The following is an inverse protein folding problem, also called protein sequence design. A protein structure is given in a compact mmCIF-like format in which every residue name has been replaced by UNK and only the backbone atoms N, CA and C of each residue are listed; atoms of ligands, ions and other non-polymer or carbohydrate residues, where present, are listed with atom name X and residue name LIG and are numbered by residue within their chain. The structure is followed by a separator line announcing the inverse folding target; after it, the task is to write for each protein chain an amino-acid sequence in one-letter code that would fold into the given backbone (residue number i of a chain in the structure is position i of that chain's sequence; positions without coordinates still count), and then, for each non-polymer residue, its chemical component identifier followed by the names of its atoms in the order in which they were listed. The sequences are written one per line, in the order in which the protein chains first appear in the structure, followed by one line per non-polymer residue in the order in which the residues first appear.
data_IF_400300760939
#
_entry.id   IF_400300760939
#
_cell.length_a   1.000
_cell.length_b   1.000
_cell.length_c   1.000
_cell.angle_alpha   90.00
_cell.angle_beta   90.00
_cell.angle_gamma   90.00
#
_symmetry.space_group_name_H-M   'P 1'
#
loop_
_entity.id
_entity.type
_entity.pdbx_description
1 polymer ?
#
# COMPACT_ATOMS: atom_id res chain seq x y z
N UNK A 1 16.19 -26.80 30.00
CA UNK A 1 17.17 -25.91 30.22
C UNK A 1 16.77 -24.40 29.75
N UNK A 2 16.63 -23.42 30.27
CA UNK A 2 16.79 -22.08 30.32
C UNK A 2 18.13 -21.59 29.85
N UNK A 3 18.08 -21.26 28.60
CA UNK A 3 19.11 -20.19 28.23
C UNK A 3 18.61 -18.92 28.10
N UNK A 4 19.92 -17.99 28.86
CA UNK A 4 19.38 -16.69 29.36
C UNK A 4 19.68 -15.75 28.57
N UNK A 5 19.33 -15.62 27.22
CA UNK A 5 19.49 -14.72 26.16
C UNK A 5 19.71 -13.27 26.68
N UNK A 6 19.84 -12.67 27.63
CA UNK A 6 19.73 -11.34 27.88
C UNK A 6 21.01 -10.91 28.08
N UNK A 7 22.18 -10.97 27.91
CA UNK A 7 23.55 -10.88 28.30
C UNK A 7 24.14 -9.93 26.65
N UNK A 8 23.51 -10.34 25.58
CA UNK A 8 24.74 -9.87 24.24
C UNK A 8 23.73 -9.16 23.55
N UNK A 9 22.64 -8.48 23.68
CA UNK A 9 21.50 -7.92 22.54
C UNK A 9 21.84 -6.60 22.45
N UNK A 10 23.09 -6.19 21.80
CA UNK A 10 22.55 -4.11 21.48
C UNK A 10 22.11 -4.46 20.34
N UNK A 11 20.46 -3.65 20.36
CA UNK A 11 19.69 -2.86 19.08
C UNK A 11 20.33 -1.38 19.01
N UNK A 12 20.54 -1.56 17.61
CA UNK A 12 21.15 -0.14 17.14
C UNK A 12 20.00 0.05 15.98
N UNK A 13 18.90 1.12 16.47
CA UNK A 13 18.11 2.26 15.87
C UNK A 13 19.27 2.83 15.00
N UNK A 14 19.36 2.76 13.55
CA UNK A 14 19.64 3.81 12.77
C UNK A 14 19.22 5.25 12.26
N UNK A 15 19.58 6.02 13.47
CA UNK A 15 19.35 7.48 12.99
C UNK A 15 20.13 7.75 12.21
N UNK A 16 19.83 8.70 10.59
CA UNK A 16 20.68 9.52 10.05
C UNK A 16 22.02 10.43 10.10
N UNK A 17 22.71 9.87 11.49
CA UNK A 17 24.27 10.55 12.09
C UNK A 17 25.23 9.41 12.26
N UNK A 18 26.13 9.41 11.40
CA UNK A 18 27.42 9.02 11.47
C UNK A 18 27.83 8.67 12.91
N UNK A 19 28.11 7.38 13.38
CA UNK A 19 28.87 7.18 14.56
C UNK A 19 29.06 5.55 14.27
N UNK A 20 30.37 4.77 13.41
CA UNK A 20 30.75 3.67 14.06
C UNK A 20 31.91 4.12 14.80
N UNK A 21 31.90 3.91 15.96
CA UNK A 21 32.74 4.46 16.52
C UNK A 21 33.88 3.29 16.83
N UNK A 22 35.27 3.49 16.46
CA UNK A 22 36.15 1.95 16.46
C UNK A 22 36.20 1.10 17.88
N UNK A 23 36.11 2.09 18.68
CA UNK A 23 35.93 1.29 20.32
C UNK A 23 34.58 0.04 20.27
N UNK A 24 33.52 0.49 19.73
CA UNK A 24 32.78 -0.97 18.95
C UNK A 24 33.13 -2.21 18.52
N UNK A 25 33.72 -2.39 17.63
CA UNK A 25 34.65 -3.37 16.95
C UNK A 25 35.75 -4.21 17.22
N UNK A 26 36.18 -3.55 18.33
CA UNK A 26 37.03 -4.08 19.17
C UNK A 26 36.68 -4.58 20.27
N UNK A 27 35.49 -4.51 20.47
CA UNK A 27 34.63 -5.41 22.01
C UNK A 27 34.33 -6.47 21.06
N UNK A 28 33.60 -6.59 19.63
CA UNK A 28 33.15 -7.77 18.62
C UNK A 28 34.70 -8.64 18.30
N UNK A 29 35.51 -8.34 18.15
CA UNK A 29 36.25 -9.05 18.28
C UNK A 29 36.60 -10.23 19.47
N UNK A 30 37.03 -11.80 18.01
CA UNK A 30 37.28 -12.33 19.37
C UNK A 30 35.69 -12.87 19.87
N UNK A 31 34.90 -12.21 19.88
CA UNK A 31 33.68 -12.48 20.82
C UNK A 31 32.31 -12.96 19.65
N UNK A 32 31.43 -13.85 20.65
CA UNK A 32 30.47 -14.56 19.84
C UNK A 32 29.50 -13.00 20.06
N UNK A 33 28.34 -13.05 18.95
CA UNK A 33 27.47 -11.51 19.10
C UNK A 33 26.63 -12.43 18.31
N UNK A 34 25.28 -11.35 18.54
CA UNK A 34 24.09 -11.32 18.25
C UNK A 34 23.54 -9.55 17.62
N UNK A 35 23.54 -9.26 16.69
CA UNK A 35 23.00 -8.22 16.56
C UNK A 35 21.69 -7.83 15.36
N UNK A 36 21.22 -7.41 15.83
CA UNK A 36 19.66 -6.83 15.20
C UNK A 36 19.18 -5.35 14.85
N UNK A 37 18.92 -5.23 13.76
CA UNK A 37 19.21 -4.39 12.68
C UNK A 37 17.82 -3.89 12.67
N UNK A 38 17.03 -3.16 13.21
CA UNK A 38 15.31 -2.80 12.85
C UNK A 38 15.32 -1.82 11.99
N UNK A 39 14.24 -1.86 11.01
CA UNK A 39 13.87 -1.43 9.67
C UNK A 39 14.94 -0.52 9.16
N UNK A 40 15.38 -1.03 8.00
CA UNK A 40 16.58 -1.10 7.26
C UNK A 40 16.20 -0.69 5.60
N UNK A 41 16.38 0.24 5.19
CA UNK A 41 15.67 0.88 3.96
C UNK A 41 16.37 1.06 2.76
N UNK A 42 18.09 0.77 3.05
CA UNK A 42 19.24 0.69 1.87
C UNK A 42 20.11 0.26 1.80
N UNK A 43 20.31 -0.66 0.71
CA UNK A 43 21.38 -1.23 0.60
C UNK A 43 22.89 -1.14 0.97
N UNK A 44 23.17 0.75 0.94
CA UNK A 44 24.01 1.24 0.99
C UNK A 44 24.31 1.18 2.86
N UNK A 45 23.61 1.19 3.32
CA UNK A 45 23.63 1.48 4.67
C UNK A 45 23.73 0.16 5.47
N UNK A 46 23.54 -0.50 4.75
CA UNK A 46 23.47 -2.35 5.09
C UNK A 46 25.07 -2.65 4.59
N UNK A 47 25.71 -2.30 3.46
CA UNK A 47 27.18 -2.42 3.00
C UNK A 47 28.11 -1.61 3.63
N UNK A 48 27.72 -0.47 4.18
CA UNK A 48 28.57 0.23 5.22
C UNK A 48 28.92 -0.35 6.22
N UNK A 49 27.65 -0.78 7.25
CA UNK A 49 27.49 -1.28 8.16
C UNK A 49 28.42 -2.93 8.08
N UNK A 50 27.70 -3.63 7.54
CA UNK A 50 28.42 -5.30 7.41
C UNK A 50 30.31 -4.86 6.83
N UNK A 51 30.48 -3.97 6.42
CA UNK A 51 32.39 -3.76 6.05
C UNK A 51 32.76 -3.54 7.73
N UNK A 52 32.58 -2.85 8.83
CA UNK A 52 32.95 -2.72 9.67
C UNK A 52 32.85 -4.21 11.01
N UNK A 53 32.32 -5.41 10.67
CA UNK A 53 31.83 -6.06 11.22
C UNK A 53 32.68 -7.14 11.11
N UNK A 54 33.78 -7.84 12.49
CA UNK A 54 34.35 -9.14 12.45
C UNK A 54 33.49 -10.49 12.34
N UNK A 55 33.93 -11.01 11.23
CA UNK A 55 33.51 -12.43 11.13
C UNK A 55 34.62 -13.36 11.67
N UNK A 56 34.85 -14.19 12.88
CA UNK A 56 35.68 -14.71 13.97
C UNK A 56 35.75 -16.26 13.59
N UNK A 57 34.38 -16.72 12.71
CA UNK A 57 33.55 -18.37 12.22
C UNK A 57 33.43 -18.87 13.89
N UNK A 58 33.07 -18.06 14.73
CA UNK A 58 32.70 -18.26 16.12
C UNK A 58 31.02 -18.39 16.35
N UNK A 59 30.45 -18.58 15.21
CA UNK A 59 28.81 -18.27 14.84
C UNK A 59 28.48 -17.16 15.37
N UNK A 60 28.84 -15.71 15.74
CA UNK A 60 28.02 -14.98 15.36
C UNK A 60 26.92 -14.57 14.69
N UNK A 61 25.79 -13.67 14.63
CA UNK A 61 24.85 -13.59 14.05
C UNK A 61 24.38 -12.02 13.89
N UNK A 62 23.81 -12.01 12.40
CA UNK A 62 22.87 -10.70 12.21
C UNK A 62 21.51 -10.93 11.88
N UNK A 63 20.66 -10.68 12.42
CA UNK A 63 19.15 -10.30 12.17
C UNK A 63 19.18 -8.84 11.74
N UNK A 64 18.52 -8.99 10.91
CA UNK A 64 18.33 -7.30 9.77
C UNK A 64 16.35 -7.64 9.70
N UNK A 65 15.42 -6.79 9.69
CA UNK A 65 14.66 -6.39 9.03
C UNK A 65 14.34 -5.52 8.22
N UNK A 66 13.55 -5.42 7.07
CA UNK A 66 13.05 -4.29 6.29
C UNK A 66 12.00 -4.80 5.69
N UNK A 67 11.32 -3.40 5.20
CA UNK A 67 10.10 -3.65 4.32
C UNK A 67 10.54 -4.02 3.04
N UNK A 68 11.31 -4.12 2.60
CA UNK A 68 11.86 -3.91 1.11
C UNK A 68 12.61 -5.55 0.67
N UNK A 69 11.95 -6.02 -0.18
CA UNK A 69 12.69 -7.45 -0.96
C UNK A 69 13.74 -7.10 -1.15
N UNK A 70 14.44 -6.31 -2.18
CA UNK A 70 15.78 -5.76 -2.42
C UNK A 70 16.50 -5.66 -0.98
N UNK A 71 16.27 -4.98 -0.26
CA UNK A 71 17.48 -4.74 0.51
C UNK A 71 17.71 -6.52 1.35
N UNK A 72 16.40 -7.29 1.44
CA UNK A 72 16.55 -8.82 2.13
C UNK A 72 17.41 -9.59 1.35
N UNK A 73 17.07 -8.96 0.05
CA UNK A 73 18.16 -10.26 -1.41
C UNK A 73 19.54 -9.79 -1.37
N UNK A 74 19.88 -8.53 -1.30
CA UNK A 74 21.25 -7.93 -1.90
C UNK A 74 21.73 -8.11 -0.18
N UNK A 75 21.51 -8.25 1.44
CA UNK A 75 21.70 -8.69 2.88
C UNK A 75 22.12 -10.12 2.34
N UNK A 76 21.66 -10.97 2.11
CA UNK A 76 21.77 -12.03 1.54
C UNK A 76 22.85 -13.20 0.93
N UNK A 77 22.72 -12.55 -0.41
CA UNK A 77 23.52 -12.33 -1.52
C UNK A 77 25.37 -12.78 -1.17
N UNK A 78 25.75 -11.62 -0.24
CA UNK A 78 27.18 -12.05 -0.10
C UNK A 78 27.32 -12.97 1.28
N UNK A 79 26.60 -13.33 2.17
CA UNK A 79 26.64 -13.83 3.76
C UNK A 79 26.01 -15.60 3.35
N UNK A 80 25.24 -15.93 2.49
CA UNK A 80 25.07 -17.28 2.63
C UNK A 80 23.71 -16.70 3.78
N UNK A 81 22.66 -16.59 4.26
CA UNK A 81 22.15 -15.92 5.31
C UNK A 81 20.48 -16.80 4.56
N UNK A 82 19.34 -16.29 5.51
CA UNK A 82 18.28 -16.59 4.85
C UNK A 82 17.03 -15.65 4.76
N UNK A 83 16.17 -15.51 3.85
CA UNK A 83 15.07 -14.39 4.33
C UNK A 83 14.03 -15.13 4.61
N UNK A 84 13.56 -14.39 5.96
CA UNK A 84 11.97 -14.99 6.47
C UNK A 84 11.49 -13.73 5.93
N UNK A 85 10.48 -14.13 4.53
CA UNK A 85 9.23 -13.64 4.65
C UNK A 85 8.14 -13.82 5.00
N UNK A 86 7.85 -12.36 6.15
CA UNK A 86 6.34 -12.48 7.00
C UNK A 86 5.29 -12.85 6.14
N UNK A 87 4.20 -13.73 7.05
CA UNK A 87 2.87 -14.01 5.84
C UNK A 87 2.19 -12.76 7.17
N UNK A 88 1.18 -12.43 5.98
CA UNK A 88 -0.17 -12.60 6.68
C UNK A 88 -0.45 -13.15 7.87
N UNK A 89 -1.33 -13.05 8.60
CA UNK A 89 -2.36 -13.70 9.70
C UNK A 89 -3.96 -14.51 8.49
N UNK A 90 -3.85 -15.54 9.21
CA UNK A 90 -5.21 -16.14 8.48
C UNK A 90 -6.68 -15.68 9.73
N UNK A 91 -7.33 -16.26 8.56
CA UNK A 91 -8.73 -15.46 9.32
C UNK A 91 -8.45 -15.96 10.73
N UNK A 92 -8.65 -17.03 11.29
CA UNK A 92 -8.54 -17.87 12.64
C UNK A 92 -7.61 -16.49 13.54
N UNK A 93 -6.18 -16.92 13.06
CA UNK A 93 -5.01 -15.92 13.97
C UNK A 93 -5.54 -14.56 13.66
N UNK A 94 -6.46 -13.76 12.90
CA UNK A 94 -6.84 -12.31 13.11
C UNK A 94 -7.88 -12.00 13.71
N UNK A 95 -8.84 -12.89 14.02
CA UNK A 95 -9.69 -13.26 15.09
C UNK A 95 -9.55 -12.96 16.12
N UNK A 96 -8.34 -14.30 16.57
CA UNK A 96 -8.09 -14.36 17.85
C UNK A 96 -6.95 -12.92 18.47
N UNK A 97 -6.12 -12.02 17.55
CA UNK A 97 -5.37 -10.68 17.49
C UNK A 97 -6.88 -9.83 17.91
N UNK A 98 -7.83 -9.83 17.17
CA UNK A 98 -8.90 -8.55 17.47
C UNK A 98 -9.52 -8.86 19.31
N UNK A 99 -9.86 -10.08 18.99
CA UNK A 99 -10.66 -10.59 20.16
C UNK A 99 -9.52 -10.27 21.35
N UNK A 100 -8.43 -10.73 21.56
CA UNK A 100 -7.40 -9.90 22.54
C UNK A 100 -7.00 -8.86 22.22
N UNK A 101 -7.27 -7.91 21.48
CA UNK A 101 -7.04 -6.65 22.18
C UNK A 101 -8.39 -5.40 22.14
N UNK A 102 -8.95 -5.98 21.89
CA UNK A 102 -10.98 -5.39 22.29
C UNK A 102 -11.33 -6.04 23.52
N UNK A 103 -10.96 -7.34 23.75
CA UNK A 103 -11.24 -8.04 25.11
C UNK A 103 -10.54 -8.35 26.07
N UNK A 104 -10.40 -7.39 27.41
CA UNK A 104 -8.68 -7.18 27.72
C UNK A 104 -9.26 -8.51 28.74
N UNK A 105 -10.17 -9.58 28.78
CA UNK A 105 -10.01 -10.73 29.58
C UNK A 105 -11.44 -11.16 29.72
N UNK A 106 -11.16 -12.97 29.37
CA UNK A 106 -12.40 -13.91 29.37
C UNK A 106 -13.79 -13.13 29.87
N UNK A 107 -14.41 -12.96 28.59
CA UNK A 107 -15.66 -12.51 28.51
C UNK A 107 -16.38 -14.10 27.15
N UNK A 108 -17.02 -14.97 27.42
CA UNK A 108 -18.23 -15.40 26.55
C UNK A 108 -19.01 -14.36 25.57
N UNK A 109 -18.36 -14.04 24.35
CA UNK A 109 -19.38 -12.90 23.38
C UNK A 109 -20.35 -14.19 22.79
N UNK A 110 -21.74 -13.17 23.14
CA UNK A 110 -22.52 -13.94 22.33
C UNK A 110 -22.06 -14.11 20.82
N UNK A 111 -23.03 -15.20 19.81
CA UNK A 111 -22.35 -15.75 18.76
C UNK A 111 -22.69 -14.39 17.73
N UNK A 112 -23.33 -13.82 17.86
CA UNK A 112 -24.01 -12.78 16.82
C UNK A 112 -22.16 -11.43 16.84
N UNK A 113 -22.03 -11.32 18.13
CA UNK A 113 -21.08 -10.17 17.87
C UNK A 113 -19.66 -11.19 17.71
N UNK A 114 -19.99 -12.17 18.12
CA UNK A 114 -18.39 -13.27 17.87
C UNK A 114 -18.65 -13.09 15.69
N UNK A 115 -19.68 -13.38 15.44
CA UNK A 115 -19.73 -13.60 14.09
C UNK A 115 -19.18 -11.85 13.30
N UNK A 116 -19.97 -10.55 14.09
CA UNK A 116 -19.37 -9.49 13.65
C UNK A 116 -18.10 -9.22 13.70
N UNK A 117 -17.71 -9.84 14.60
CA UNK A 117 -16.23 -10.00 15.30
C UNK A 117 -15.05 -10.43 14.00
N UNK A 118 -15.52 -10.79 13.25
CA UNK A 118 -14.94 -12.17 12.49
C UNK A 118 -15.12 -11.88 11.16
N UNK A 119 -16.23 -11.02 10.76
CA UNK A 119 -16.32 -10.42 9.48
C UNK A 119 -15.36 -8.89 9.76
N UNK A 120 -15.22 -8.28 10.85
CA UNK A 120 -14.57 -7.62 10.77
C UNK A 120 -12.89 -7.58 10.70
N UNK A 121 -12.46 -8.86 11.52
CA UNK A 121 -10.89 -9.34 11.26
C UNK A 121 -10.68 -9.71 10.04
N UNK A 122 -12.02 -10.53 9.65
CA UNK A 122 -11.44 -10.64 7.59
C UNK A 122 -11.21 -9.28 6.85
N UNK A 123 -11.87 -8.57 7.00
CA UNK A 123 -11.87 -7.03 6.20
C UNK A 123 -10.46 -5.92 6.81
N UNK A 124 -9.52 -6.89 8.00
CA UNK A 124 -8.14 -6.38 7.77
C UNK A 124 -7.12 -6.79 6.93
N UNK A 125 -7.96 -8.19 6.35
CA UNK A 125 -6.91 -8.64 5.14
C UNK A 125 -5.61 -9.77 5.91
N UNK A 126 -5.68 -10.02 7.32
CA UNK A 126 -4.60 -10.54 7.94
C UNK A 126 -3.55 -9.00 8.25
N UNK A 127 -3.56 -8.30 8.18
CA UNK A 127 -2.83 -7.15 8.74
C UNK A 127 -2.60 -7.30 9.94
N UNK A 128 -1.70 -7.20 10.73
CA UNK A 128 -1.94 -7.29 12.37
C UNK A 128 -2.18 -5.60 13.01
N UNK A 129 -1.40 -4.41 12.21
CA UNK A 129 -1.31 -3.06 12.49
C UNK A 129 -3.15 -2.99 12.18
N UNK A 130 -3.47 -3.12 11.15
CA UNK A 130 -4.78 -2.74 10.88
C UNK A 130 -5.77 -2.92 12.20
N UNK A 131 -5.37 -4.75 12.06
CA UNK A 131 -6.61 -5.47 13.57
C UNK A 131 -6.59 -4.71 14.55
N UNK A 132 -5.00 -4.14 15.27
CA UNK A 132 -4.56 -3.23 15.91
C UNK A 132 -5.93 -2.06 16.07
N UNK A 133 -5.39 -1.05 15.05
CA UNK A 133 -6.18 0.15 15.17
C UNK A 133 -7.54 0.07 14.92
N UNK A 134 -8.22 -1.16 14.48
CA UNK A 134 -9.81 -1.20 14.62
C UNK A 134 -10.01 -1.60 16.01
N UNK A 135 -9.05 -2.92 16.32
CA UNK A 135 -9.13 -3.24 18.15
C UNK A 135 -9.65 -1.73 18.68
N UNK A 136 -8.31 -1.00 18.54
CA UNK A 136 -8.57 0.61 19.56
C UNK A 136 -9.14 1.69 18.83
N UNK A 137 -10.31 1.48 17.98
CA UNK A 137 -11.30 2.05 17.66
C UNK A 137 -12.62 1.76 18.17
N UNK A 138 -12.66 -0.24 18.49
CA UNK A 138 -13.61 -0.65 19.09
C UNK A 138 -13.42 -0.57 20.49
N UNK A 139 -12.58 -0.46 21.33
CA UNK A 139 -11.97 -0.18 22.46
C UNK A 139 -12.76 0.79 23.09
N UNK A 140 -13.10 1.69 22.44
CA UNK A 140 -13.23 3.71 22.51
C UNK A 140 -14.61 3.44 23.02
N UNK A 141 -15.94 2.44 22.32
CA UNK A 141 -17.17 2.65 22.62
C UNK A 141 -17.73 1.28 23.14
N UNK A 142 -19.28 0.94 23.46
CA UNK A 142 -19.94 0.27 24.20
C UNK A 142 -20.09 -0.97 22.85
N UNK A 143 -20.05 -2.27 23.19
CA UNK A 143 -19.19 -3.21 21.99
C UNK A 143 -20.76 -3.73 21.96
N UNK A 144 -21.62 -2.79 21.25
CA UNK A 144 -23.34 -3.45 20.96
C UNK A 144 -23.02 -3.89 19.50
N UNK A 145 -23.80 -4.72 19.10
CA UNK A 145 -23.81 -5.97 17.87
C UNK A 145 -24.03 -4.97 16.73
N UNK A 146 -25.10 -3.80 16.72
CA UNK A 146 -25.41 -2.49 16.12
C UNK A 146 -23.90 -1.95 15.38
N UNK A 147 -23.45 -1.56 16.72
CA UNK A 147 -21.87 -0.50 16.60
C UNK A 147 -21.06 -1.59 15.73
N UNK A 148 -20.67 -3.08 16.31
CA UNK A 148 -19.92 -4.05 15.60
C UNK A 148 -20.38 -4.21 14.09
N UNK A 149 -21.85 -4.17 13.60
CA UNK A 149 -22.04 -4.25 12.36
C UNK A 149 -21.88 -2.65 11.75
N UNK A 150 -22.04 -1.69 12.52
CA UNK A 150 -21.19 -0.61 11.39
C UNK A 150 -19.81 -0.64 10.68
N UNK A 151 -19.13 -0.71 12.16
CA UNK A 151 -17.74 -0.97 12.12
C UNK A 151 -17.30 -1.95 11.35
N UNK A 152 -17.78 -3.29 10.92
CA UNK A 152 -17.87 -3.85 9.75
C UNK A 152 -17.82 -3.39 8.66
N UNK A 153 -18.55 -2.39 8.51
CA UNK A 153 -19.36 -1.95 6.95
C UNK A 153 -17.99 -0.46 6.62
N UNK A 154 -17.26 -0.14 7.82
CA UNK A 154 -16.54 1.05 7.60
C UNK A 154 -15.35 0.57 8.41
N UNK A 155 -14.54 -0.67 8.54
CA UNK A 155 -13.07 -0.84 8.65
C UNK A 155 -12.14 -0.33 7.87
N UNK A 156 -12.50 0.21 6.59
CA UNK A 156 -11.09 0.73 5.86
C UNK A 156 -11.37 2.43 6.03
N UNK A 157 -12.24 2.96 6.51
CA UNK A 157 -12.25 3.95 6.69
C UNK A 157 -11.93 4.18 8.44
N UNK A 158 -11.97 3.55 9.22
CA UNK A 158 -11.30 3.18 10.68
C UNK A 158 -10.06 3.28 10.67
N UNK A 159 -9.35 2.24 9.91
CA UNK A 159 -7.80 2.55 9.03
C UNK A 159 -7.51 3.41 9.03
N UNK A 160 -8.25 4.08 7.79
CA UNK A 160 -7.38 5.18 7.22
C UNK A 160 -7.60 6.51 8.06
N UNK A 161 -8.19 6.39 9.14
CA UNK A 161 -8.88 7.56 10.18
C UNK A 161 -7.12 7.24 11.44
N UNK A 162 -6.55 5.93 11.25
CA UNK A 162 -5.59 6.24 12.52
C UNK A 162 -4.37 6.08 12.28
N UNK A 163 -4.24 7.48 13.19
CA UNK A 163 -3.04 8.65 12.96
C UNK A 163 -1.54 7.32 12.68
N UNK A 164 -1.53 6.60 13.92
CA UNK A 164 -0.23 6.14 14.12
C UNK A 164 0.36 5.14 13.05
N UNK A 165 -1.01 4.27 12.55
CA UNK A 165 -0.84 3.50 11.35
C UNK A 165 -0.39 4.37 9.98
N UNK A 166 -1.07 5.56 9.80
CA UNK A 166 -0.98 5.85 8.59
C UNK A 166 0.75 6.79 8.55
N UNK A 167 1.18 7.03 9.78
CA UNK A 167 2.83 7.71 10.36
C UNK A 167 3.32 6.50 9.94
N UNK A 168 3.34 5.81 10.40
CA UNK A 168 3.74 4.11 9.95
C UNK A 168 4.62 3.50 8.52
N UNK A 169 2.82 3.61 8.10
CA UNK A 169 2.92 3.64 6.22
C UNK A 169 3.59 4.67 5.70
N UNK A 170 3.27 5.81 6.48
CA UNK A 170 3.82 6.77 5.18
C UNK A 170 5.45 6.55 5.27
N UNK A 171 6.06 6.10 5.71
CA UNK A 171 7.45 6.10 5.47
C UNK A 171 7.67 5.18 4.39
N UNK A 172 6.55 3.74 4.00
CA UNK A 172 7.00 3.35 2.62
C UNK A 172 7.26 3.94 1.58
N UNK A 173 5.78 4.89 1.58
CA UNK A 173 6.19 5.97 0.41
C UNK A 173 7.10 6.94 0.44
N UNK A 174 7.10 7.43 1.19
CA UNK A 174 8.92 8.68 1.46
C UNK A 174 9.78 8.09 1.02
N UNK A 175 10.44 6.57 1.33
CA UNK A 175 11.37 5.92 0.73
C UNK A 175 11.11 5.25 -0.54
N UNK A 176 9.75 5.65 -1.39
CA UNK A 176 9.95 5.51 -2.50
C UNK A 176 10.44 6.24 -3.79
N UNK A 177 11.47 5.32 -4.51
CA UNK A 177 12.28 6.36 -5.64
C UNK A 177 11.09 7.66 -5.93
N UNK A 178 11.41 8.67 -6.41
CA UNK A 178 10.82 10.36 -6.44
C UNK A 178 10.27 9.79 -8.01
N UNK A 179 10.76 9.20 -9.12
CA UNK A 179 9.96 8.47 -10.07
C UNK A 179 8.73 7.65 -9.91
N UNK A 180 8.61 7.05 -9.08
CA UNK A 180 7.48 5.96 -8.49
C UNK A 180 6.37 6.68 -7.88
N UNK A 181 6.67 8.37 -7.26
CA UNK A 181 5.91 8.73 -6.47
C UNK A 181 4.69 8.88 -6.93
N UNK A 182 4.58 9.61 -8.75
CA UNK A 182 3.19 9.50 -8.79
C UNK A 182 2.85 8.33 -9.61
N UNK A 183 3.30 7.26 -9.86
CA UNK A 183 2.44 6.11 -9.70
C UNK A 183 1.76 5.39 -8.70
N UNK A 184 2.69 5.62 -8.12
CA UNK A 184 2.02 4.87 -6.78
C UNK A 184 0.51 6.01 -6.04
N UNK A 185 0.65 7.33 -6.29
CA UNK A 185 -0.05 8.07 -6.22
C UNK A 185 -1.36 7.76 -7.00
N UNK A 186 -1.36 7.39 -8.28
CA UNK A 186 -1.75 7.30 -9.28
C UNK A 186 -2.85 5.94 -9.21
N UNK A 187 -2.62 5.08 -7.93
CA UNK A 187 -2.80 3.88 -7.79
C UNK A 187 -4.46 4.36 -7.02
N UNK A 188 -4.63 5.44 -6.20
CA UNK A 188 -5.46 5.75 -5.43
C UNK A 188 -6.70 6.26 -6.42
N UNK A 189 -6.71 6.30 -7.74
CA UNK A 189 -7.73 6.08 -8.49
C UNK A 189 -8.37 5.21 -8.91
N UNK A 190 -8.48 4.55 -8.71
CA UNK A 190 -8.91 2.95 -8.41
C UNK A 190 -9.84 2.46 -7.31
N UNK A 191 -10.71 2.36 -6.84
CA UNK A 191 -10.93 1.68 -5.69
C UNK A 191 -10.28 0.47 -4.95
N UNK A 192 -10.40 0.84 -3.40
CA UNK A 192 -9.25 0.10 -2.85
C UNK A 192 -9.07 -1.81 -3.11
N UNK A 193 -10.42 -2.52 -3.49
CA UNK A 193 -10.32 -3.79 -3.91
C UNK A 193 -10.26 -3.78 -5.26
N UNK A 194 -10.55 -2.89 -5.99
CA UNK A 194 -9.88 -3.41 -7.75
C UNK A 194 -8.68 -3.87 -8.14
N UNK A 195 -8.95 -5.03 -9.10
CA UNK A 195 -7.93 -5.46 -9.49
C UNK A 195 -7.96 -4.99 -10.64
N UNK A 196 -6.56 -4.61 -11.00
CA UNK A 196 -6.42 -3.80 -12.18
C UNK A 196 -5.40 -4.54 -13.43
N UNK A 197 -5.68 -4.70 -14.44
CA UNK A 197 -5.05 -5.08 -15.42
C UNK A 197 -3.34 -4.53 -15.67
N UNK A 198 -2.48 -4.90 -15.50
CA UNK A 198 -1.40 -4.58 -15.99
C UNK A 198 -1.51 -3.84 -17.31
N UNK A 199 -1.53 -4.89 -18.53
CA UNK A 199 -1.74 -3.79 -19.58
C UNK A 199 -2.22 -2.39 -19.88
N UNK A 200 -3.36 -2.09 -18.60
CA UNK A 200 -4.31 -1.17 -19.03
C UNK A 200 -3.53 -0.36 -17.80
N UNK A 201 -2.86 -0.52 -16.66
CA UNK A 201 -1.98 -0.14 -15.49
C UNK A 201 -0.85 0.61 -16.43
N UNK A 202 -0.03 -0.05 -16.79
CA UNK A 202 1.11 0.68 -18.18
C UNK A 202 0.81 1.75 -18.85
N UNK A 203 -0.38 1.22 -19.94
CA UNK A 203 -0.60 2.29 -20.77
C UNK A 203 -0.92 3.56 -20.14
N UNK A 204 -1.79 3.42 -19.10
CA UNK A 204 -2.06 4.64 -18.54
C UNK A 204 -1.04 5.83 -17.83
N UNK A 205 -0.30 5.14 -17.17
CA UNK A 205 0.90 5.86 -16.34
C UNK A 205 2.17 6.32 -18.06
N UNK A 206 2.33 5.69 -19.08
CA UNK A 206 2.72 6.14 -20.16
C UNK A 206 1.82 7.55 -21.10
N UNK A 207 0.50 6.92 -20.88
CA UNK A 207 -0.52 8.01 -21.39
C UNK A 207 -0.55 9.65 -20.27
N UNK A 208 0.00 9.29 -19.69
CA UNK A 208 -0.61 10.27 -18.06
C UNK A 208 1.10 11.00 -17.86
N UNK A 209 2.04 10.77 -19.12
CA UNK A 209 3.55 11.18 -18.79
C UNK A 209 4.24 11.19 -17.49
N UNK A 210 3.87 10.65 -16.68
CA UNK A 210 4.80 10.08 -15.29
C UNK A 210 6.35 9.72 -15.29
N UNK A 211 6.43 9.00 -16.70
CA UNK A 211 7.67 8.35 -16.70
C UNK A 211 8.59 8.99 -17.59
N UNK A 212 9.71 8.91 -17.62
CA UNK A 212 10.64 9.67 -18.89
C UNK A 212 11.65 8.36 -18.96
N UNK A 213 12.03 7.06 -19.78
CA UNK A 213 12.41 6.28 -19.69
C UNK A 213 13.98 7.09 -20.53
N UNK A 214 15.09 6.44 -19.58
CA UNK A 214 16.50 6.84 -20.30
C UNK A 214 16.97 5.65 -21.98
N UNK A 215 16.75 6.51 -22.77
CA UNK A 215 17.20 5.60 -24.32
C UNK A 215 18.28 4.59 -23.88
N UNK A 216 18.30 3.45 -24.88
CA UNK A 216 17.04 3.12 -25.70
C UNK A 216 15.71 2.43 -24.80
N UNK A 217 15.48 2.55 -24.10
CA UNK A 217 14.68 2.06 -23.51
C UNK A 217 13.13 1.87 -23.70
N UNK A 218 12.06 1.45 -23.74
CA UNK A 218 10.85 1.68 -24.58
C UNK A 218 10.40 2.34 -23.11
N UNK A 219 9.12 2.86 -23.22
CA UNK A 219 8.18 3.62 -22.43
C UNK A 219 7.25 2.82 -21.74
N UNK A 220 6.94 1.75 -22.49
CA UNK A 220 6.54 0.34 -21.58
C UNK A 220 6.99 -0.13 -20.91
N UNK A 221 8.14 -1.12 -21.40
CA UNK A 221 9.32 -1.60 -20.23
C UNK A 221 9.57 -0.85 -19.53
N UNK A 222 9.96 0.54 -19.18
CA UNK A 222 10.07 0.97 -18.21
C UNK A 222 9.04 1.26 -16.84
N UNK A 223 7.89 1.10 -17.74
CA UNK A 223 6.70 1.28 -16.72
C UNK A 223 6.63 -0.37 -15.93
N UNK A 224 6.60 -1.21 -16.50
CA UNK A 224 6.88 -2.89 -16.28
C UNK A 224 7.84 -2.55 -15.15
N UNK A 225 9.05 -2.48 -15.29
CA UNK A 225 10.06 -2.23 -13.92
C UNK A 225 9.85 -1.71 -13.10
N UNK A 226 8.78 -0.02 -13.27
CA UNK A 226 8.33 1.06 -12.36
C UNK A 226 7.30 -0.29 -11.45
N UNK A 227 6.26 -0.81 -11.85
CA UNK A 227 5.55 -1.95 -11.41
C UNK A 227 6.12 -2.79 -10.74
N UNK A 228 7.44 -3.51 -10.81
CA UNK A 228 7.89 -4.31 -10.40
C UNK A 228 8.44 -4.00 -9.27
N UNK A 229 8.76 -2.73 -8.77
CA UNK A 229 9.75 -1.81 -8.46
C UNK A 229 8.33 -1.77 -6.77
N UNK A 230 7.86 -0.74 -7.42
CA UNK A 230 6.46 -0.64 -6.57
C UNK A 230 5.65 -2.34 -5.77
N UNK A 231 5.79 -3.73 -6.52
CA UNK A 231 5.78 -5.19 -5.90
C UNK A 231 6.93 -5.21 -5.22
N UNK A 232 8.56 -4.48 -5.07
CA UNK A 232 9.22 -5.38 -4.40
C UNK A 232 9.39 -4.39 -3.25
N UNK A 233 8.52 -3.01 -3.15
CA UNK A 233 8.31 -2.31 -2.31
C UNK A 233 7.26 -2.71 -1.52
N UNK A 234 6.70 -3.39 -1.78
CA UNK A 234 5.35 -4.09 -1.00
C UNK A 234 4.09 -3.20 -0.56
N UNK A 235 4.10 -2.46 -1.44
CA UNK A 235 3.10 -1.78 -1.11
C UNK A 235 1.75 -2.14 -2.42
N UNK A 236 1.96 -2.71 -3.16
CA UNK A 236 1.20 -3.50 -4.50
C UNK A 236 1.09 -5.40 -4.18
N UNK A 237 -0.04 -5.89 -4.17
CA UNK A 237 -0.33 -7.17 -4.34
C UNK A 237 -0.28 -7.71 -5.84
N UNK A 238 0.18 -8.43 -6.18
CA UNK A 238 0.09 -9.20 -7.51
C UNK A 238 -1.49 -10.28 -6.79
N UNK A 239 -1.81 -10.31 -7.81
CA UNK A 239 -3.66 -11.14 -7.64
C UNK A 239 -2.87 -12.47 -8.73
N UNK A 240 -2.88 -11.78 -10.03
CA UNK A 240 -2.41 -13.13 -11.18
C UNK A 240 -1.01 -12.72 -11.56
N UNK A 241 -0.67 -14.19 -12.24
CA UNK A 241 0.47 -13.73 -12.69
C UNK A 241 0.04 -14.35 -14.23
N UNK A 242 0.68 -13.91 -15.22
CA UNK A 242 0.47 -14.40 -16.72
C UNK A 242 1.57 -15.64 -17.11
N UNK A 243 1.19 -16.40 -18.38
CA UNK A 243 1.74 -18.10 -18.72
C UNK A 243 3.01 -17.67 -19.30
N UNK A 244 3.67 -16.62 -19.05
CA UNK A 244 4.90 -16.03 -19.39
C UNK A 244 5.70 -15.80 -17.88
N UNK A 245 5.21 -15.49 -16.65
CA UNK A 245 5.72 -15.64 -14.82
C UNK A 245 5.60 -13.91 -15.19
N UNK A 246 5.42 -13.15 -15.68
CA UNK A 246 4.85 -11.45 -15.48
C UNK A 246 3.58 -11.52 -14.49
N UNK A 247 3.60 -9.98 -13.99
CA UNK A 247 2.17 -9.50 -13.14
C UNK A 247 1.00 -9.51 -14.57
N UNK A 248 -0.13 -9.95 -14.46
CA UNK A 248 -1.03 -9.83 -15.47
C UNK A 248 -2.13 -9.14 -14.10
N UNK A 249 -2.06 -9.02 -13.36
CA UNK A 249 -3.05 -8.56 -12.03
C UNK A 249 -2.50 -7.80 -10.81
N UNK A 250 -2.75 -6.69 -10.50
CA UNK A 250 -3.07 -6.00 -9.23
C UNK A 250 -3.52 -5.73 -8.86
N UNK A 251 -3.56 -5.05 -7.26
CA UNK A 251 -4.23 -4.20 -6.35
C UNK A 251 -2.82 -3.41 -5.74
N UNK A 252 -3.53 -2.60 -5.21
CA UNK A 252 -2.96 -1.77 -3.97
C UNK A 252 -3.23 -2.32 -2.71
N UNK A 253 -2.65 -2.72 -1.46
CA UNK A 253 -2.62 -2.81 -0.46
C UNK A 253 -3.61 -1.95 -0.06
N UNK A 254 -4.69 -2.08 0.44
CA UNK A 254 -6.15 -1.07 1.12
C UNK A 254 -5.44 -0.31 1.90
N UNK A 255 -4.50 -0.41 3.10
CA UNK A 255 -4.21 0.49 3.88
C UNK A 255 -3.07 1.46 3.33
N UNK A 256 -2.44 1.55 2.33
CA UNK A 256 -1.79 2.23 1.31
C UNK A 256 -2.54 3.15 0.69
N UNK A 257 -3.70 2.20 -0.20
CA UNK A 257 -4.73 3.28 -0.90
C UNK A 257 -4.95 4.76 -0.03
N UNK A 258 -5.33 4.85 1.14
CA UNK A 258 -5.26 6.22 1.98
C UNK A 258 -4.54 6.87 1.73
N UNK A 259 -3.07 6.71 1.83
CA UNK A 259 -2.00 7.34 1.38
C UNK A 259 -1.84 7.58 -0.12
N UNK A 260 -1.91 7.09 -0.66
CA UNK A 260 -2.65 7.60 -2.33
C UNK A 260 -3.41 9.02 -2.02
N UNK A 261 -5.16 8.48 -1.45
CA UNK A 261 -5.62 9.29 -1.55
C UNK A 261 -5.29 10.83 -1.01
N UNK A 262 -4.63 10.65 0.39
CA UNK A 262 -4.09 11.70 0.91
C UNK A 262 -3.30 11.92 0.01
N UNK A 263 -2.13 12.19 -0.57
CA UNK A 263 -1.12 12.60 -0.91
C UNK A 263 -1.48 13.15 -2.93
N UNK A 264 -2.50 12.88 -2.99
CA UNK A 264 -3.39 13.63 -4.02
C UNK A 264 -4.00 14.94 -3.92
N UNK A 265 -4.65 14.61 -2.73
CA UNK A 265 -5.39 15.68 -2.23
C UNK A 265 -4.78 16.87 -1.87
N UNK A 266 -3.32 16.50 -0.94
CA UNK A 266 -2.12 17.56 -0.85
C UNK A 266 -2.00 18.09 -1.88
N UNK A 267 -1.15 17.30 -3.66
CA UNK A 267 -0.69 17.95 -4.55
C UNK A 267 -1.75 18.03 -5.65
N UNK A 268 -3.01 18.01 -5.24
CA UNK A 268 -4.32 18.22 -6.34
C UNK A 268 -3.80 17.23 -7.35
N UNK A 269 -3.48 16.34 -7.12
CA UNK A 269 -3.38 15.23 -8.53
C UNK A 269 -4.36 14.22 -8.85
N UNK A 270 -5.13 13.92 -7.93
CA UNK A 270 -6.47 13.86 -8.49
C UNK A 270 -7.93 13.77 -7.44
N UNK A 271 -9.06 13.62 -7.98
CA UNK A 271 -10.33 13.70 -7.08
C UNK A 271 -10.89 13.04 -7.23
N UNK A 272 -11.64 12.20 -5.96
CA UNK A 272 -12.54 10.88 -6.25
C UNK A 272 -14.10 12.14 -6.24
N UNK A 273 -15.00 11.67 -6.90
CA UNK A 273 -16.16 12.20 -6.83
C UNK A 273 -17.01 11.03 -6.49
N UNK A 274 -17.64 12.03 -4.88
CA UNK A 274 -18.51 10.99 -4.17
C UNK A 274 -20.31 11.88 -4.82
N UNK A 275 -21.05 11.13 -4.38
CA UNK A 275 -22.55 11.38 -4.84
C UNK A 275 -23.25 12.56 -4.00
N UNK A 276 -22.45 12.79 -2.33
CA UNK A 276 -22.64 13.63 -1.46
C UNK A 276 -21.61 14.35 -1.23
N UNK A 277 -21.68 15.85 -1.02
CA UNK A 277 -21.13 16.93 -0.82
C UNK A 277 -19.83 17.07 -1.38
N UNK A 278 -19.31 17.89 -2.70
CA UNK A 278 -18.35 18.14 -3.01
C UNK A 278 -17.85 19.67 -3.10
N UNK A 279 -17.56 19.76 -1.55
CA UNK A 279 -16.92 21.02 -1.46
C UNK A 279 -15.39 20.77 -2.09
N UNK A 280 -14.91 21.68 -3.05
CA UNK A 280 -13.42 21.90 -3.50
C UNK A 280 -12.91 21.73 -4.69
N UNK A 281 -14.17 21.25 -5.79
CA UNK A 281 -13.80 20.71 -6.94
C UNK A 281 -12.92 22.14 -8.07
N UNK A 282 -12.39 22.91 -7.16
CA UNK A 282 -11.07 23.94 -8.26
C UNK A 282 -9.96 23.55 -8.13
N UNK A 283 -9.17 23.11 -9.73
CA UNK A 283 -7.80 23.30 -9.90
C UNK A 283 -7.32 21.66 -9.91
N UNK A 284 -7.80 19.92 -9.68
CA UNK A 284 -7.74 19.18 -9.89
C UNK A 284 -7.40 18.68 -11.32
N UNK A 285 -6.36 17.92 -11.71
CA UNK A 285 -5.88 17.76 -12.94
C UNK A 285 -6.65 16.50 -13.48
N UNK A 286 -7.08 15.51 -12.77
CA UNK A 286 -7.50 14.19 -12.70
C UNK A 286 -9.19 14.35 -11.68
N UNK A 287 -9.81 13.38 -12.15
CA UNK A 287 -10.90 13.01 -11.46
C UNK A 287 -11.47 11.24 -11.80
N UNK A 288 -11.95 10.94 -10.84
CA UNK A 288 -12.44 9.65 -10.57
C UNK A 288 -13.29 9.59 -9.91
N UNK A 289 -14.34 8.41 -10.62
CA UNK A 289 -15.67 8.27 -9.58
C UNK A 289 -15.82 6.43 -9.94
N UNK A 290 -16.44 6.36 -8.85
CA UNK A 290 -16.26 4.67 -8.01
C UNK A 290 -17.94 4.43 -8.12
N UNK A 291 -18.12 3.39 -8.20
CA UNK A 291 -19.20 2.57 -7.98
C UNK A 291 -20.30 3.04 -7.94
N UNK A 292 -20.55 3.95 -9.10
CA UNK A 292 -21.65 4.70 -9.60
C UNK A 292 -21.86 6.00 -10.75
N UNK A 293 -21.22 5.14 -11.89
CA UNK A 293 -21.00 6.12 -12.96
C UNK A 293 -22.37 6.85 -13.58
N UNK A 294 -23.41 6.55 -13.08
CA UNK A 294 -25.01 6.63 -13.75
C UNK A 294 -24.90 8.66 -12.63
N UNK A 295 -24.91 8.50 -12.09
CA UNK A 295 -24.78 9.66 -10.67
C UNK A 295 -24.06 10.65 -10.64
N UNK A 296 -22.47 10.05 -10.28
CA UNK A 296 -21.08 10.54 -10.91
C UNK A 296 -21.34 10.99 -12.04
N UNK A 297 -21.79 10.66 -13.07
CA UNK A 297 -21.66 11.26 -14.14
C UNK A 297 -22.74 12.98 -14.40
N UNK A 298 -23.74 12.62 -13.70
CA UNK A 298 -24.41 13.73 -13.24
C UNK A 298 -23.78 15.07 -12.69
N UNK A 299 -23.28 14.64 -11.41
CA UNK A 299 -22.11 15.18 -10.75
C UNK A 299 -21.31 16.15 -11.52
N UNK A 300 -20.42 14.66 -12.36
CA UNK A 300 -19.08 15.29 -12.91
C UNK A 300 -19.83 16.60 -14.16
N UNK A 301 -20.99 16.04 -14.80
CA UNK A 301 -21.06 17.08 -15.48
C UNK A 301 -21.16 18.17 -14.91
N UNK A 302 -22.17 18.82 -13.72
CA UNK A 302 -22.37 19.95 -13.07
C UNK A 302 -21.04 20.42 -12.95
N UNK A 303 -20.12 19.58 -12.10
CA UNK A 303 -18.82 20.03 -11.68
C UNK A 303 -17.77 20.14 -12.80
N UNK A 304 -17.77 19.45 -14.08
CA UNK A 304 -17.00 20.08 -15.36
C UNK A 304 -17.35 21.35 -15.97
N UNK A 305 -18.69 21.13 -15.71
CA UNK A 305 -18.83 22.67 -16.54
C UNK A 305 -17.96 24.21 -15.52
N UNK A 306 -17.62 23.86 -14.11
CA UNK A 306 -16.94 24.40 -13.14
C UNK A 306 -15.14 24.13 -13.34
N UNK A 307 -14.78 23.02 -13.70
CA UNK A 307 -13.33 22.46 -14.13
C UNK A 307 -12.78 22.85 -15.44
N UNK A 308 -12.05 23.70 -15.77
CA UNK A 308 -11.57 24.28 -17.32
C UNK A 308 -10.05 23.43 -16.73
N UNK A 309 -9.69 22.82 -15.76
CA UNK A 309 -8.35 22.05 -16.13
C UNK A 309 -8.03 20.83 -16.13
N UNK A 310 -9.42 19.91 -15.92
CA UNK A 310 -9.11 18.37 -15.83
C UNK A 310 -8.49 17.88 -17.18
N UNK A 311 -7.90 17.20 -17.05
CA UNK A 311 -6.84 16.47 -18.25
C UNK A 311 -7.14 14.60 -18.50
N UNK A 312 -7.96 14.25 -17.51
CA UNK A 312 -8.92 12.60 -17.63
C UNK A 312 -9.41 12.12 -16.64
N UNK A 313 -10.48 11.78 -17.03
CA UNK A 313 -11.42 11.14 -15.94
C UNK A 313 -11.78 9.70 -16.56
N UNK A 314 -11.25 9.23 -14.67
CA UNK A 314 -11.37 7.55 -14.21
C UNK A 314 -12.87 7.15 -14.14
N UNK A 315 -13.44 6.19 -15.04
CA UNK A 315 -15.17 5.97 -14.53
C UNK A 315 -15.21 4.28 -13.79
N UNK A 316 -15.07 3.96 -12.93
CA UNK A 316 -14.69 2.90 -12.45
C UNK A 316 -16.18 2.02 -11.75
N UNK A 317 -16.74 0.83 -12.40
CA UNK A 317 -18.36 1.03 -12.25
C UNK A 317 -18.94 -0.38 -12.93
N UNK A 318 -20.25 -1.30 -12.78
CA UNK A 318 -20.56 -2.05 -13.41
C UNK A 318 -21.26 -1.58 -14.71
N UNK A 319 -21.25 -2.14 -15.81
CA UNK A 319 -21.80 -1.84 -16.91
C UNK A 319 -23.01 -1.32 -16.67
N UNK A 320 -23.11 -0.38 -17.57
CA UNK A 320 -24.89 0.18 -17.55
C UNK A 320 -25.60 -0.26 -19.27
N UNK A 321 -26.57 -0.35 -19.28
CA UNK A 321 -27.13 -0.94 -20.69
C UNK A 321 -27.24 0.21 -21.35
N UNK A 322 -27.47 1.41 -20.90
CA UNK A 322 -27.96 2.83 -21.08
C UNK A 322 -26.17 3.79 -22.10
N UNK A 323 -26.08 4.43 -23.10
CA UNK A 323 -24.97 4.96 -22.94
C UNK A 323 -25.65 6.38 -22.75
N UNK A 324 -24.72 6.46 -21.77
CA UNK A 324 -24.40 8.04 -21.53
C UNK A 324 -23.90 8.96 -21.86
N UNK A 325 -24.51 9.74 -22.41
CA UNK A 325 -23.97 10.76 -23.30
C UNK A 325 -22.70 11.26 -22.42
N UNK A 326 -21.53 11.88 -22.63
CA UNK A 326 -21.00 12.50 -21.96
C UNK A 326 -20.49 13.92 -23.25
N UNK A 327 -21.36 15.28 -22.91
CA UNK A 327 -20.82 16.46 -23.65
C UNK A 327 -19.68 16.84 -23.10
N UNK A 328 -18.43 16.91 -23.90
CA UNK A 328 -16.87 17.99 -23.88
C UNK A 328 -16.87 18.92 -24.57
N UNK A 329 -17.74 20.22 -23.65
CA UNK A 329 -17.43 21.14 -24.05
C UNK A 329 -15.77 21.29 -23.71
N UNK A 330 -15.35 21.29 -24.81
CA UNK A 330 -13.56 22.25 -25.16
C UNK A 330 -12.35 21.91 -24.33
N UNK A 331 -11.85 21.26 -24.91
CA UNK A 331 -10.36 20.64 -24.65
C UNK A 331 -9.97 19.02 -24.27
N UNK A 332 -8.90 18.75 -25.01
CA UNK A 332 -8.46 17.48 -24.84
C UNK A 332 -8.74 16.62 -23.71
N UNK A 333 -9.05 15.67 -23.55
CA UNK A 333 -9.55 14.99 -22.14
C UNK A 333 -8.92 13.43 -22.38
N UNK A 334 -8.13 13.09 -21.64
CA UNK A 334 -7.45 11.30 -21.74
C UNK A 334 -9.18 10.89 -20.95
N UNK A 335 -9.94 10.50 -21.98
CA UNK A 335 -11.28 9.73 -21.38
C UNK A 335 -10.67 7.99 -21.12
N UNK A 336 -10.89 7.68 -20.08
CA UNK A 336 -10.50 6.39 -19.59
C UNK A 336 -11.89 5.70 -19.04
N UNK A 337 -12.94 4.78 -19.96
CA UNK A 337 -13.85 4.12 -19.46
C UNK A 337 -13.91 2.82 -19.20
N UNK A 338 -14.21 2.67 -17.94
CA UNK A 338 -14.10 1.08 -16.89
C UNK A 338 -15.27 0.57 -16.92
N UNK A 339 -15.70 -0.75 -17.57
CA UNK A 339 -16.85 -1.62 -17.78
C UNK A 339 -16.83 -2.79 -17.07
N UNK A 340 -17.19 -3.37 -15.64
CA UNK A 340 -17.26 -4.37 -15.43
C UNK A 340 -18.31 -5.70 -16.30
N UNK A 341 -17.12 -6.85 -16.81
CA UNK A 341 -17.81 -7.74 -17.11
C UNK A 341 -18.77 -8.17 -18.38
N UNK A 342 -18.24 -8.21 -20.02
CA UNK A 342 -18.31 -9.37 -20.87
C UNK A 342 -17.80 -8.87 -21.90
N UNK A 343 -16.83 -8.45 -22.22
CA UNK A 343 -15.75 -8.79 -23.60
C UNK A 343 -16.12 -7.66 -24.28
N UNK A 344 -16.94 -6.64 -23.79
CA UNK A 344 -17.12 -5.61 -24.82
C UNK A 344 -16.90 -4.12 -24.45
N UNK A 345 -15.56 -4.03 -24.95
CA UNK A 345 -14.71 -2.35 -24.97
C UNK A 345 -15.45 -1.32 -25.53
N UNK A 346 -15.61 -0.63 -25.35
CA UNK A 346 -15.36 0.80 -26.01
C UNK A 346 -14.67 1.69 -25.75
N UNK A 347 -13.57 1.37 -26.34
CA UNK A 347 -12.02 2.40 -26.05
C UNK A 347 -12.48 3.96 -26.56
N UNK A 348 -12.01 5.20 -26.48
CA UNK A 348 -12.20 6.40 -26.73
C UNK A 348 -11.08 7.09 -26.10
N UNK A 349 -9.99 7.16 -26.41
CA UNK A 349 -8.82 7.98 -26.13
C UNK A 349 -9.06 9.48 -27.31
N UNK A 350 -10.17 9.98 -27.12
CA UNK A 350 -9.70 11.29 -28.08
C UNK A 350 -8.77 12.01 -27.03
N UNK A 351 -7.22 12.06 -27.96
CA UNK A 351 -6.82 13.35 -27.86
C UNK A 351 -7.13 14.42 -28.68
#
# INVERSE_FOLDING_TARGET
MHSDFSQFGICVRYERKRIVNQKWLMLLWGSRYLIVLDDIWDNIVWAAFRRYLPDNGNGSRIMLTTRLQQVARYANDKDGGFILKKRFLNEEESWHLLREKVIATDWLLPPELEKAGRKIAKKCEGLPLAIIAVAKHLSQAEKTLEYCKKVAKEVHSVVGADKELSKVLSRSYYYLPQCLKPCFVYMGVFPHDYEIPTSKLVSMWCAEGFLEPNPPQSLEDFAVECLEELVWSNVLQVREHNSSGGIKTCNIYFVFWHICVREAEKDKFFHIVNSYGNQGIESQRRLCIHNNVLFGIKDVHKSMASILNARSLLCTGPQHQYPVPIRLGYHLLMLVFYFLEKGLMVEGILV
#
